data_IF_480705195357
#
_entry.id   IF_480705195357
#
_cell.length_a   1.000
_cell.length_b   1.000
_cell.length_c   1.000
_cell.angle_alpha   90.00
_cell.angle_beta   90.00
_cell.angle_gamma   90.00
#
_symmetry.space_group_name_H-M   'P 1'
#
loop_
_entity.id
_entity.type
_entity.pdbx_description
1 polymer ?
2 branched ?
3 branched ?
4 non-polymer ?
5 non-polymer ?
6 non-polymer ?
7 water ?
#
# COMPACT_ATOMS: atom_id res chain seq x y z
N UNK A 1 18.49 -12.69 13.68
CA UNK A 1 19.57 -13.69 13.44
C UNK A 1 20.39 -13.33 12.20
N UNK A 2 19.93 -13.80 11.03
CA UNK A 2 20.60 -13.54 9.74
C UNK A 2 19.62 -12.74 8.88
N UNK A 3 20.13 -12.03 7.87
CA UNK A 3 19.28 -11.26 6.99
C UNK A 3 18.40 -12.21 6.19
N UNK A 4 17.12 -11.86 6.02
CA UNK A 4 16.24 -12.70 5.24
C UNK A 4 16.56 -12.58 3.75
N UNK A 5 16.50 -13.70 3.04
CA UNK A 5 16.73 -13.74 1.60
C UNK A 5 15.44 -14.23 0.94
N UNK A 6 15.08 -13.61 -0.18
CA UNK A 6 13.87 -13.98 -0.91
C UNK A 6 14.16 -15.23 -1.71
N UNK A 7 14.17 -16.36 -1.04
CA UNK A 7 14.50 -17.61 -1.70
C UNK A 7 13.32 -18.40 -2.25
N UNK A 8 12.11 -18.07 -1.85
CA UNK A 8 10.94 -18.81 -2.33
C UNK A 8 10.14 -18.07 -3.38
N UNK A 9 9.32 -18.84 -4.11
CA UNK A 9 8.47 -18.26 -5.13
C UNK A 9 7.11 -18.16 -4.46
N UNK A 10 6.14 -17.52 -5.13
CA UNK A 10 4.79 -17.36 -4.57
C UNK A 10 4.01 -18.69 -4.54
N UNK A 11 3.15 -18.84 -3.54
CA UNK A 11 2.31 -20.04 -3.48
C UNK A 11 1.24 -19.82 -4.57
N UNK A 12 0.62 -20.90 -5.02
CA UNK A 12 -0.43 -20.82 -6.04
C UNK A 12 -1.67 -20.21 -5.38
N UNK A 13 -2.17 -19.15 -5.99
CA UNK A 13 -3.32 -18.45 -5.46
C UNK A 13 -4.58 -18.98 -6.12
N UNK A 14 -5.36 -19.79 -5.39
CA UNK A 14 -6.59 -20.34 -5.96
C UNK A 14 -7.82 -19.63 -5.40
N UNK A 15 -7.59 -18.91 -4.30
CA UNK A 15 -8.59 -18.06 -3.64
C UNK A 15 -7.93 -17.26 -2.50
N UNK A 16 -8.75 -16.48 -1.79
CA UNK A 16 -8.26 -15.66 -0.69
C UNK A 16 -9.04 -15.97 0.60
N UNK A 17 -8.32 -16.14 1.70
CA UNK A 17 -8.96 -16.41 3.00
C UNK A 17 -8.79 -15.16 3.89
N UNK A 18 -9.72 -14.97 4.83
CA UNK A 18 -9.65 -13.83 5.75
C UNK A 18 -8.42 -14.01 6.65
N UNK A 19 -7.64 -12.93 6.77
CA UNK A 19 -6.41 -12.93 7.56
C UNK A 19 -6.58 -12.04 8.81
N UNK A 20 -6.99 -10.78 8.60
CA UNK A 20 -7.21 -9.88 9.72
C UNK A 20 -8.26 -8.83 9.43
N UNK A 21 -8.87 -8.29 10.49
CA UNK A 21 -9.88 -7.25 10.38
C UNK A 21 -9.97 -6.66 11.79
N UNK A 22 -9.85 -5.33 11.88
CA UNK A 22 -9.89 -4.69 13.18
C UNK A 22 -11.21 -3.98 13.56
N UNK A 23 -12.13 -3.81 12.61
CA UNK A 23 -13.42 -3.17 12.91
C UNK A 23 -13.17 -1.89 13.72
N UNK A 24 -12.13 -1.15 13.36
CA UNK A 24 -11.73 0.03 14.11
C UNK A 24 -12.80 1.11 14.28
N UNK A 25 -13.50 1.45 13.20
CA UNK A 25 -14.52 2.49 13.27
C UNK A 25 -15.74 2.07 14.13
N UNK A 26 -16.16 0.80 14.05
CA UNK A 26 -17.26 0.28 14.87
C UNK A 26 -16.89 0.42 16.34
N UNK A 27 -15.75 -0.18 16.70
CA UNK A 27 -15.26 -0.17 18.07
C UNK A 27 -15.00 1.23 18.62
N UNK A 28 -14.37 2.08 17.80
CA UNK A 28 -14.01 3.44 18.18
C UNK A 28 -15.15 4.40 18.41
N UNK A 29 -16.37 3.94 18.11
CA UNK A 29 -17.57 4.75 18.34
C UNK A 29 -17.71 4.93 19.86
N UNK A 30 -17.14 4.00 20.62
CA UNK A 30 -17.24 4.04 22.07
C UNK A 30 -15.99 3.52 22.78
N UNK A 31 -14.81 3.88 22.29
CA UNK A 31 -13.57 3.51 22.93
C UNK A 31 -12.49 4.41 22.32
N UNK A 32 -11.32 4.50 22.95
CA UNK A 32 -10.29 5.41 22.51
C UNK A 32 -9.42 4.98 21.35
N UNK A 33 -10.05 4.97 20.18
CA UNK A 33 -9.42 4.56 18.95
C UNK A 33 -8.94 5.80 18.21
N UNK A 34 -7.69 5.76 17.76
CA UNK A 34 -7.11 6.87 17.02
C UNK A 34 -7.65 6.97 15.60
N UNK A 35 -7.74 8.20 15.10
CA UNK A 35 -8.18 8.44 13.74
C UNK A 35 -6.93 8.10 12.92
N UNK A 36 -7.09 7.40 11.82
CA UNK A 36 -5.97 7.04 10.95
C UNK A 36 -6.39 7.16 9.49
N UNK A 37 -5.46 6.75 8.62
CA UNK A 37 -5.62 6.58 7.17
C UNK A 37 -4.27 6.04 6.68
N UNK A 38 -4.23 5.60 5.42
CA UNK A 38 -3.00 5.07 4.82
C UNK A 38 -2.43 3.90 5.64
N UNK A 39 -3.27 2.90 5.91
CA UNK A 39 -2.80 1.75 6.69
C UNK A 39 -2.07 0.72 5.82
N UNK A 40 -1.49 -0.27 6.50
CA UNK A 40 -0.85 -1.40 5.84
C UNK A 40 -0.54 -2.48 6.87
N UNK A 41 0.09 -3.56 6.44
CA UNK A 41 0.41 -4.64 7.34
C UNK A 41 1.87 -5.00 7.05
N UNK A 42 2.60 -5.42 8.08
CA UNK A 42 4.01 -5.78 7.93
C UNK A 42 4.42 -6.76 9.03
N UNK A 43 5.21 -7.77 8.65
CA UNK A 43 5.65 -8.81 9.58
C UNK A 43 7.09 -8.71 10.03
N UNK A 44 7.28 -9.15 11.26
CA UNK A 44 8.59 -9.25 11.89
C UNK A 44 8.72 -10.78 11.90
N UNK A 45 9.91 -11.32 12.18
CA UNK A 45 10.08 -12.78 12.21
C UNK A 45 9.17 -13.52 13.20
N UNK A 46 8.73 -12.83 14.24
CA UNK A 46 7.89 -13.46 15.25
C UNK A 46 6.51 -12.84 15.46
N UNK A 47 6.14 -11.87 14.61
CA UNK A 47 4.87 -11.19 14.77
C UNK A 47 4.50 -10.37 13.54
N UNK A 48 3.21 -10.29 13.22
CA UNK A 48 2.73 -9.47 12.10
C UNK A 48 1.84 -8.44 12.76
N UNK A 49 1.94 -7.20 12.31
CA UNK A 49 1.17 -6.11 12.91
C UNK A 49 0.51 -5.17 11.90
N UNK A 50 -0.48 -4.41 12.37
CA UNK A 50 -1.14 -3.41 11.52
C UNK A 50 -0.33 -2.12 11.70
N UNK A 51 -0.29 -1.31 10.65
CA UNK A 51 0.42 -0.04 10.63
C UNK A 51 -0.51 1.00 10.01
N UNK A 52 -0.32 2.27 10.35
CA UNK A 52 -1.09 3.39 9.77
C UNK A 52 -0.56 4.74 10.20
N UNK A 53 -1.08 5.77 9.54
CA UNK A 53 -0.71 7.12 9.87
C UNK A 53 -1.83 7.70 10.76
N UNK A 54 -1.50 7.84 12.05
CA UNK A 54 -2.44 8.40 13.00
C UNK A 54 -2.63 9.87 12.66
N UNK A 55 -3.73 10.44 13.13
CA UNK A 55 -4.01 11.85 12.94
C UNK A 55 -3.83 12.56 14.28
N UNK A 56 -3.35 11.84 15.29
CA UNK A 56 -3.10 12.41 16.60
C UNK A 56 -4.34 12.90 17.34
N UNK A 57 -5.41 12.09 17.31
CA UNK A 57 -6.67 12.39 17.99
C UNK A 57 -7.53 11.12 17.90
N UNK A 58 -8.48 10.95 18.81
CA UNK A 58 -9.39 9.81 18.77
C UNK A 58 -10.54 10.20 17.81
N UNK A 59 -11.31 9.22 17.35
CA UNK A 59 -12.42 9.48 16.43
C UNK A 59 -13.54 10.27 17.10
N UNK A 60 -13.86 9.92 18.34
CA UNK A 60 -14.90 10.64 19.08
C UNK A 60 -14.41 12.00 19.61
N UNK A 61 -13.10 12.21 19.61
CA UNK A 61 -12.54 13.45 20.10
C UNK A 61 -12.90 14.62 19.21
N UNK A 62 -12.97 15.80 19.81
CA UNK A 62 -13.31 17.01 19.07
C UNK A 62 -12.24 17.34 18.04
N UNK A 63 -11.00 16.89 18.26
CA UNK A 63 -9.93 17.16 17.30
C UNK A 63 -10.04 16.28 16.05
N UNK A 64 -11.07 15.44 15.99
CA UNK A 64 -11.28 14.58 14.79
C UNK A 64 -11.80 15.47 13.67
N UNK A 65 -12.30 16.65 14.04
CA UNK A 65 -12.82 17.59 13.08
C UNK A 65 -11.68 18.07 12.19
N UNK A 66 -11.76 17.78 10.89
CA UNK A 66 -10.73 18.23 9.97
C UNK A 66 -9.74 17.16 9.51
N UNK A 67 -9.86 15.94 10.04
CA UNK A 67 -8.94 14.85 9.69
C UNK A 67 -8.98 14.38 8.24
N UNK A 68 -9.74 15.09 7.39
CA UNK A 68 -9.71 14.74 5.98
C UNK A 68 -8.31 15.21 5.45
N UNK A 69 -7.73 16.22 6.10
CA UNK A 69 -6.42 16.74 5.70
C UNK A 69 -5.30 15.73 5.86
N UNK A 70 -4.42 15.71 4.86
CA UNK A 70 -3.30 14.77 4.75
C UNK A 70 -2.01 14.96 5.51
N UNK A 71 -1.55 16.21 5.63
CA UNK A 71 -0.25 16.44 6.22
C UNK A 71 -0.23 17.49 7.30
N UNK A 72 -0.24 17.07 8.55
CA UNK A 72 -0.19 18.00 9.68
C UNK A 72 0.95 17.54 10.56
N UNK A 73 1.30 18.37 11.54
CA UNK A 73 2.37 18.06 12.47
C UNK A 73 1.91 17.06 13.53
N UNK A 74 0.64 16.63 13.47
CA UNK A 74 0.10 15.70 14.46
C UNK A 74 -0.02 14.26 14.02
N UNK A 75 0.52 13.96 12.84
CA UNK A 75 0.49 12.62 12.31
C UNK A 75 1.75 11.84 12.68
N UNK A 76 1.62 10.52 12.70
CA UNK A 76 2.76 9.65 13.02
C UNK A 76 2.49 8.24 12.50
N UNK A 77 3.55 7.50 12.16
CA UNK A 77 3.37 6.13 11.75
C UNK A 77 3.23 5.34 13.06
N UNK A 78 2.14 4.59 13.22
CA UNK A 78 1.96 3.78 14.42
C UNK A 78 1.77 2.33 14.01
N UNK A 79 2.01 1.41 14.94
CA UNK A 79 1.77 0.02 14.65
C UNK A 79 1.07 -0.55 15.90
N UNK A 80 0.30 -1.61 15.70
CA UNK A 80 -0.40 -2.19 16.82
C UNK A 80 -0.67 -3.66 16.48
N UNK A 81 -1.03 -4.47 17.49
CA UNK A 81 -1.30 -5.90 17.29
C UNK A 81 -2.34 -6.22 16.22
N UNK A 82 -2.04 -7.25 15.43
CA UNK A 82 -2.88 -7.73 14.34
C UNK A 82 -4.35 -7.89 14.73
N UNK A 83 -5.21 -7.22 13.95
CA UNK A 83 -6.65 -7.26 14.11
C UNK A 83 -7.22 -6.53 15.32
N UNK A 84 -6.36 -5.90 16.11
CA UNK A 84 -6.81 -5.08 17.24
C UNK A 84 -6.99 -3.71 16.57
N UNK A 85 -7.77 -2.79 17.19
CA UNK A 85 -7.90 -1.48 16.53
C UNK A 85 -6.74 -0.61 17.02
N UNK A 86 -6.43 0.47 16.28
CA UNK A 86 -5.33 1.35 16.73
C UNK A 86 -5.85 2.26 17.86
N UNK A 87 -5.61 1.87 19.11
CA UNK A 87 -6.07 2.66 20.24
C UNK A 87 -4.96 3.54 20.81
N UNK A 88 -5.31 4.50 21.64
CA UNK A 88 -4.34 5.38 22.27
C UNK A 88 -3.37 4.56 23.13
N UNK A 89 -3.90 3.52 23.77
CA UNK A 89 -3.15 2.68 24.69
C UNK A 89 -2.35 1.47 24.12
N UNK A 90 -2.63 1.04 22.88
CA UNK A 90 -1.91 -0.10 22.29
C UNK A 90 -1.14 0.27 21.02
N UNK A 91 -1.13 1.55 20.66
CA UNK A 91 -0.43 1.96 19.45
C UNK A 91 1.00 2.38 19.73
N UNK A 92 1.93 1.80 18.98
CA UNK A 92 3.35 2.10 19.15
C UNK A 92 3.78 3.03 18.03
N UNK A 93 4.37 4.19 18.38
CA UNK A 93 4.82 5.14 17.37
C UNK A 93 6.18 4.71 16.82
N UNK A 94 6.26 4.55 15.49
CA UNK A 94 7.49 4.15 14.82
C UNK A 94 8.34 5.38 14.43
N UNK A 95 7.65 6.48 14.10
CA UNK A 95 8.29 7.75 13.73
C UNK A 95 7.19 8.79 13.46
N UNK A 96 7.61 10.05 13.38
CA UNK A 96 6.71 11.18 13.16
C UNK A 96 6.69 11.63 11.70
N UNK A 97 5.48 11.80 11.13
CA UNK A 97 5.39 12.20 9.73
C UNK A 97 4.07 11.89 9.08
N UNK A 98 3.93 12.25 7.81
CA UNK A 98 2.68 12.05 7.10
C UNK A 98 2.75 11.21 5.84
N UNK A 99 3.84 10.46 5.70
CA UNK A 99 4.06 9.53 4.59
C UNK A 99 5.11 8.58 5.13
N UNK A 100 4.91 7.28 4.88
CA UNK A 100 5.81 6.27 5.44
C UNK A 100 5.89 4.95 4.70
N UNK A 101 6.85 4.16 5.15
CA UNK A 101 7.05 2.78 4.73
C UNK A 101 7.79 2.10 5.89
N UNK A 102 7.82 0.78 5.92
CA UNK A 102 8.48 0.05 6.98
C UNK A 102 8.67 -1.39 6.55
N UNK A 103 9.76 -2.01 7.01
CA UNK A 103 10.00 -3.41 6.69
C UNK A 103 11.09 -3.98 7.58
N UNK A 104 10.99 -5.28 7.85
CA UNK A 104 11.97 -6.00 8.66
C UNK A 104 12.93 -6.72 7.72
N UNK A 105 14.22 -6.64 8.00
CA UNK A 105 15.21 -7.29 7.14
C UNK A 105 15.62 -8.65 7.65
N UNK A 106 14.96 -9.12 8.71
CA UNK A 106 15.30 -10.42 9.25
C UNK A 106 16.05 -10.26 10.55
N UNK A 107 16.79 -9.17 10.70
CA UNK A 107 17.53 -8.90 11.93
C UNK A 107 16.72 -7.89 12.72
N UNK A 108 16.39 -6.77 12.07
CA UNK A 108 15.59 -5.74 12.72
C UNK A 108 14.79 -4.94 11.69
N UNK A 109 13.97 -4.01 12.18
CA UNK A 109 13.10 -3.23 11.31
C UNK A 109 13.57 -1.82 10.94
N UNK A 110 13.32 -1.46 9.69
CA UNK A 110 13.62 -0.12 9.20
C UNK A 110 12.27 0.58 9.04
N UNK A 111 12.15 1.79 9.56
CA UNK A 111 10.90 2.55 9.40
C UNK A 111 11.27 3.92 8.86
N UNK A 112 10.48 4.42 7.92
CA UNK A 112 10.76 5.73 7.30
C UNK A 112 9.54 6.63 7.38
N UNK A 113 9.73 7.85 7.87
CA UNK A 113 8.64 8.81 7.96
C UNK A 113 9.11 10.11 7.35
N UNK A 114 8.25 10.71 6.56
CA UNK A 114 8.55 12.00 5.94
C UNK A 114 7.65 13.04 6.61
N UNK A 115 8.21 14.19 6.94
CA UNK A 115 7.43 15.27 7.56
C UNK A 115 7.90 16.61 6.97
N UNK A 116 7.20 17.67 7.34
CA UNK A 116 7.57 19.00 6.89
C UNK A 116 6.53 19.68 6.02
N UNK A 117 6.78 20.96 5.66
CA UNK A 117 5.86 21.72 4.80
C UNK A 117 6.04 21.17 3.38
N UNK A 118 5.13 21.51 2.48
CA UNK A 118 5.21 21.01 1.09
C UNK A 118 6.52 21.26 0.38
N UNK A 119 7.12 22.42 0.62
CA UNK A 119 8.36 22.76 -0.06
C UNK A 119 9.64 22.52 0.71
N UNK A 120 9.56 21.81 1.84
CA UNK A 120 10.76 21.62 2.63
C UNK A 120 10.66 20.35 3.47
N UNK A 121 10.11 19.28 2.88
CA UNK A 121 9.97 18.02 3.60
C UNK A 121 11.28 17.26 3.68
N UNK A 122 11.35 16.31 4.61
CA UNK A 122 12.54 15.48 4.79
C UNK A 122 12.13 14.10 5.30
N UNK A 123 12.87 13.08 4.88
CA UNK A 123 12.62 11.72 5.33
C UNK A 123 13.65 11.40 6.41
N UNK A 124 13.21 10.71 7.48
CA UNK A 124 14.13 10.25 8.52
C UNK A 124 13.98 8.73 8.50
N UNK A 125 15.12 8.05 8.32
CA UNK A 125 15.16 6.60 8.24
C UNK A 125 15.60 6.05 9.58
N UNK A 126 14.71 5.25 10.19
CA UNK A 126 14.92 4.62 11.49
C UNK A 126 15.29 3.15 11.31
N UNK A 127 16.24 2.68 12.10
CA UNK A 127 16.66 1.28 12.06
C UNK A 127 16.90 0.83 13.50
N UNK A 128 16.29 -0.29 13.87
CA UNK A 128 16.41 -0.78 15.23
C UNK A 128 15.86 0.28 16.20
N UNK A 129 14.79 0.94 15.77
CA UNK A 129 14.08 1.98 16.54
C UNK A 129 14.90 3.20 16.90
N UNK A 130 15.95 3.47 16.11
CA UNK A 130 16.80 4.63 16.29
C UNK A 130 16.93 5.37 14.97
N UNK A 131 16.99 6.72 14.99
CA UNK A 131 17.12 7.47 13.73
C UNK A 131 18.56 7.29 13.23
N UNK A 132 18.73 6.93 11.96
CA UNK A 132 20.06 6.70 11.40
C UNK A 132 20.47 7.62 10.24
N UNK A 133 19.56 7.82 9.28
CA UNK A 133 19.81 8.63 8.09
C UNK A 133 18.66 9.61 7.82
N UNK A 134 18.99 10.74 7.20
CA UNK A 134 17.98 11.73 6.84
C UNK A 134 18.20 12.14 5.39
N UNK A 135 17.10 12.38 4.67
CA UNK A 135 17.16 12.78 3.26
C UNK A 135 16.27 14.00 3.05
N UNK A 136 16.86 15.09 2.58
CA UNK A 136 16.10 16.32 2.35
C UNK A 136 15.38 16.26 1.01
N UNK A 137 14.26 16.97 0.92
CA UNK A 137 13.46 17.06 -0.29
C UNK A 137 14.39 17.48 -1.46
N UNK A 138 14.24 16.83 -2.61
CA UNK A 138 15.08 17.18 -3.77
C UNK A 138 14.32 17.97 -4.82
N UNK A 139 12.99 17.93 -4.76
CA UNK A 139 12.19 18.64 -5.73
C UNK A 139 11.28 19.67 -5.05
N UNK A 140 11.36 19.74 -3.72
CA UNK A 140 10.60 20.70 -2.91
C UNK A 140 9.11 20.73 -3.20
N UNK A 141 8.52 19.56 -3.35
CA UNK A 141 7.09 19.46 -3.64
C UNK A 141 6.57 18.12 -3.10
N UNK A 142 6.24 18.14 -1.81
CA UNK A 142 5.72 16.97 -1.12
C UNK A 142 6.47 15.65 -1.33
N UNK A 143 7.68 15.58 -0.75
CA UNK A 143 8.47 14.34 -0.79
C UNK A 143 7.50 13.30 -0.19
N UNK A 144 7.37 12.13 -0.83
CA UNK A 144 6.42 11.12 -0.35
C UNK A 144 6.86 9.70 -0.72
N UNK A 145 6.35 8.70 -0.03
CA UNK A 145 6.78 7.35 -0.32
C UNK A 145 5.65 6.34 -0.45
N UNK A 146 5.93 5.07 -0.16
CA UNK A 146 4.99 4.00 -0.41
C UNK A 146 3.62 3.89 0.27
N UNK A 147 3.57 4.11 1.58
CA UNK A 147 2.34 3.97 2.38
C UNK A 147 2.01 2.49 2.56
N UNK A 148 3.01 1.63 2.34
CA UNK A 148 2.89 0.17 2.59
C UNK A 148 4.30 -0.38 2.79
N UNK A 149 4.44 -1.62 3.24
CA UNK A 149 5.77 -2.13 3.51
C UNK A 149 6.77 -2.23 2.37
N UNK A 150 8.05 -2.05 2.72
CA UNK A 150 9.12 -2.20 1.74
C UNK A 150 9.50 -3.69 1.83
N UNK A 151 10.48 -4.12 1.05
CA UNK A 151 10.89 -5.53 1.07
C UNK A 151 12.40 -5.59 1.12
N UNK A 152 12.96 -6.53 1.88
CA UNK A 152 14.42 -6.66 1.97
C UNK A 152 14.97 -7.99 1.43
N UNK A 153 16.23 -7.96 1.03
CA UNK A 153 16.92 -9.16 0.55
C UNK A 153 18.40 -9.01 0.95
N UNK A 154 18.85 -9.94 1.78
CA UNK A 154 20.22 -9.95 2.31
C UNK A 154 20.63 -8.59 2.87
N UNK A 155 19.72 -7.95 3.61
CA UNK A 155 20.02 -6.66 4.21
C UNK A 155 19.69 -5.46 3.37
N UNK A 156 19.53 -5.62 2.06
CA UNK A 156 19.20 -4.49 1.18
C UNK A 156 17.70 -4.36 1.05
N UNK A 157 17.19 -3.21 1.48
CA UNK A 157 15.76 -2.88 1.46
C UNK A 157 15.48 -1.67 0.55
N UNK A 158 15.10 -1.92 -0.72
CA UNK A 158 14.81 -0.81 -1.64
C UNK A 158 13.49 -0.11 -1.28
N UNK A 159 13.46 1.21 -1.50
CA UNK A 159 12.28 2.01 -1.21
C UNK A 159 12.07 3.02 -2.34
N UNK A 160 10.82 3.16 -2.78
CA UNK A 160 10.51 4.10 -3.85
C UNK A 160 9.95 5.39 -3.27
N UNK A 161 10.56 6.52 -3.66
CA UNK A 161 10.17 7.87 -3.23
C UNK A 161 9.83 8.69 -4.46
N UNK A 162 8.95 9.68 -4.29
CA UNK A 162 8.63 10.60 -5.37
C UNK A 162 8.64 12.00 -4.77
N UNK A 163 9.19 12.97 -5.51
CA UNK A 163 9.20 14.36 -5.08
C UNK A 163 8.89 15.15 -6.36
N UNK A 164 7.94 16.09 -6.26
CA UNK A 164 7.56 16.86 -7.43
C UNK A 164 6.05 16.76 -7.67
N UNK A 165 5.62 17.19 -8.85
CA UNK A 165 4.19 17.21 -9.21
C UNK A 165 3.41 15.90 -9.16
N UNK A 166 2.12 16.03 -8.82
CA UNK A 166 1.19 14.90 -8.77
C UNK A 166 0.37 14.93 -10.07
N UNK A 167 0.58 15.99 -10.85
CA UNK A 167 -0.17 16.20 -12.10
C UNK A 167 0.70 16.48 -13.33
N UNK A 168 1.93 15.99 -13.28
CA UNK A 168 2.86 16.17 -14.38
C UNK A 168 4.08 15.37 -14.01
N UNK A 169 5.15 15.41 -14.82
CA UNK A 169 6.36 14.65 -14.48
C UNK A 169 6.90 15.01 -13.07
N UNK A 170 7.38 14.00 -12.35
CA UNK A 170 7.92 14.20 -11.01
C UNK A 170 9.29 13.54 -10.93
N UNK A 171 9.96 13.66 -9.80
CA UNK A 171 11.28 13.04 -9.64
C UNK A 171 11.24 11.86 -8.67
N UNK A 172 11.16 10.66 -9.25
CA UNK A 172 11.09 9.43 -8.49
C UNK A 172 12.48 8.86 -8.36
N UNK A 173 12.77 8.34 -7.17
CA UNK A 173 14.06 7.75 -6.88
C UNK A 173 13.87 6.42 -6.15
N UNK A 174 14.78 5.50 -6.42
CA UNK A 174 14.76 4.21 -5.75
C UNK A 174 16.01 4.25 -4.87
N UNK A 175 15.82 4.19 -3.57
CA UNK A 175 16.92 4.18 -2.63
C UNK A 175 17.13 2.75 -2.14
N UNK A 176 18.39 2.34 -2.07
CA UNK A 176 18.75 1.01 -1.59
C UNK A 176 19.37 1.19 -0.19
N UNK A 177 18.63 0.79 0.85
CA UNK A 177 19.13 0.95 2.22
C UNK A 177 19.64 -0.37 2.79
N UNK A 178 20.60 -0.27 3.69
CA UNK A 178 21.07 -1.44 4.41
C UNK A 178 21.40 -0.92 5.81
N UNK A 179 20.74 -1.47 6.81
CA UNK A 179 20.90 -1.03 8.18
C UNK A 179 20.65 0.49 8.31
N UNK A 180 19.65 0.96 7.57
CA UNK A 180 19.27 2.36 7.60
C UNK A 180 20.21 3.31 6.89
N UNK A 181 21.27 2.78 6.32
CA UNK A 181 22.22 3.64 5.63
C UNK A 181 21.98 3.54 4.12
N UNK A 182 22.27 4.61 3.40
CA UNK A 182 22.09 4.61 1.96
C UNK A 182 23.27 3.95 1.24
N UNK A 183 23.00 2.85 0.56
CA UNK A 183 24.03 2.18 -0.21
C UNK A 183 24.11 2.85 -1.57
N UNK A 184 22.94 3.15 -2.13
CA UNK A 184 22.86 3.71 -3.47
C UNK A 184 21.43 4.22 -3.71
N UNK A 185 21.29 5.13 -4.67
CA UNK A 185 19.97 5.58 -5.10
C UNK A 185 20.08 5.79 -6.60
N UNK A 186 18.96 5.66 -7.30
CA UNK A 186 18.96 5.90 -8.72
C UNK A 186 17.65 6.53 -9.11
N UNK A 187 17.66 7.30 -10.20
CA UNK A 187 16.42 7.93 -10.64
C UNK A 187 15.59 6.86 -11.34
N UNK A 188 14.28 7.01 -11.32
CA UNK A 188 13.40 6.07 -11.99
C UNK A 188 13.78 5.94 -13.48
N UNK A 189 13.73 4.71 -13.99
CA UNK A 189 14.02 4.45 -15.40
C UNK A 189 12.87 3.60 -15.93
N UNK A 190 12.92 3.31 -17.23
CA UNK A 190 11.88 2.51 -17.85
C UNK A 190 10.80 3.37 -18.49
N UNK A 191 9.65 2.76 -18.76
CA UNK A 191 8.56 3.48 -19.41
C UNK A 191 7.44 4.03 -18.49
N UNK A 192 7.51 3.78 -17.19
CA UNK A 192 6.49 4.30 -16.28
C UNK A 192 6.65 5.82 -16.33
N UNK A 193 5.56 6.54 -16.56
CA UNK A 193 5.61 8.02 -16.71
C UNK A 193 5.38 8.84 -15.44
N UNK A 194 4.78 8.23 -14.42
CA UNK A 194 4.53 8.87 -13.13
C UNK A 194 4.44 7.74 -12.09
N UNK A 195 5.06 7.94 -10.92
CA UNK A 195 5.09 6.93 -9.86
C UNK A 195 4.74 7.47 -8.48
N UNK A 196 3.83 6.79 -7.80
CA UNK A 196 3.41 7.15 -6.44
C UNK A 196 2.97 5.91 -5.69
N UNK A 197 3.14 5.95 -4.37
CA UNK A 197 2.69 4.89 -3.49
C UNK A 197 2.86 3.44 -3.95
N UNK A 198 4.09 3.02 -4.19
CA UNK A 198 4.30 1.66 -4.64
C UNK A 198 3.97 0.58 -3.61
N UNK A 199 3.31 -0.48 -4.07
CA UNK A 199 2.95 -1.63 -3.24
C UNK A 199 3.87 -2.77 -3.69
N UNK A 200 4.71 -3.25 -2.78
CA UNK A 200 5.71 -4.23 -3.17
C UNK A 200 5.71 -5.56 -2.45
N UNK A 201 6.35 -6.54 -3.09
CA UNK A 201 6.52 -7.87 -2.52
C UNK A 201 7.76 -8.49 -3.17
N UNK A 202 8.28 -9.56 -2.56
CA UNK A 202 9.46 -10.19 -3.12
C UNK A 202 9.34 -11.70 -3.23
N UNK A 203 10.05 -12.26 -4.21
CA UNK A 203 10.07 -13.70 -4.40
C UNK A 203 11.23 -14.00 -5.32
N UNK A 204 11.94 -15.08 -5.04
CA UNK A 204 13.08 -15.50 -5.84
C UNK A 204 14.04 -14.36 -6.21
N UNK A 205 14.49 -13.67 -5.17
CA UNK A 205 15.44 -12.58 -5.29
C UNK A 205 15.06 -11.42 -6.19
N UNK A 206 13.76 -11.17 -6.33
CA UNK A 206 13.31 -10.05 -7.12
C UNK A 206 12.15 -9.35 -6.39
N UNK A 207 12.11 -8.03 -6.45
CA UNK A 207 11.07 -7.27 -5.80
C UNK A 207 10.19 -6.60 -6.85
N UNK A 208 8.90 -6.87 -6.77
CA UNK A 208 7.93 -6.32 -7.69
C UNK A 208 7.06 -5.31 -6.97
N UNK A 209 6.95 -4.12 -7.55
CA UNK A 209 6.15 -3.04 -6.99
C UNK A 209 5.09 -2.58 -7.97
N UNK A 210 3.83 -2.54 -7.53
CA UNK A 210 2.73 -2.06 -8.39
C UNK A 210 2.41 -0.69 -7.79
N UNK A 211 2.51 0.34 -8.61
CA UNK A 211 2.31 1.69 -8.10
C UNK A 211 1.13 2.44 -8.68
N UNK A 212 1.13 3.76 -8.48
CA UNK A 212 0.04 4.63 -8.91
C UNK A 212 0.57 5.74 -9.82
N UNK A 213 0.05 5.81 -11.05
CA UNK A 213 0.39 6.86 -11.99
C UNK A 213 -0.72 7.87 -11.79
N UNK A 214 -0.49 8.84 -10.93
CA UNK A 214 -1.52 9.81 -10.63
C UNK A 214 -1.84 10.76 -11.79
N UNK A 215 -0.80 11.08 -12.55
CA UNK A 215 -0.89 12.01 -13.65
C UNK A 215 -1.81 11.59 -14.80
N UNK A 216 -1.53 10.45 -15.40
CA UNK A 216 -2.36 10.03 -16.53
C UNK A 216 -2.86 8.61 -16.61
N UNK A 217 -2.17 7.68 -15.95
CA UNK A 217 -2.55 6.28 -16.09
C UNK A 217 -3.67 5.63 -15.27
N UNK A 218 -4.54 4.91 -15.97
CA UNK A 218 -5.63 4.19 -15.30
C UNK A 218 -5.19 2.74 -15.20
N UNK A 219 -4.11 2.40 -15.92
CA UNK A 219 -3.50 1.08 -15.79
C UNK A 219 -2.43 1.41 -14.73
N UNK A 220 -1.85 0.42 -14.06
CA UNK A 220 -0.86 0.73 -13.02
C UNK A 220 0.58 0.50 -13.43
N UNK A 221 1.47 1.46 -13.09
CA UNK A 221 2.89 1.30 -13.42
C UNK A 221 3.51 0.20 -12.53
N UNK A 222 4.52 -0.47 -13.06
CA UNK A 222 5.19 -1.55 -12.33
C UNK A 222 6.70 -1.36 -12.34
N UNK A 223 7.29 -1.46 -11.15
CA UNK A 223 8.74 -1.35 -11.00
C UNK A 223 9.28 -2.68 -10.48
N UNK A 224 10.21 -3.28 -11.22
CA UNK A 224 10.80 -4.54 -10.78
C UNK A 224 12.23 -4.21 -10.40
N UNK A 225 12.60 -4.63 -9.20
CA UNK A 225 13.90 -4.32 -8.66
C UNK A 225 14.76 -5.53 -8.38
N UNK A 226 16.03 -5.40 -8.73
CA UNK A 226 17.01 -6.45 -8.45
C UNK A 226 17.78 -5.88 -7.23
N UNK A 227 17.51 -6.40 -6.02
CA UNK A 227 18.18 -5.90 -4.82
C UNK A 227 19.64 -6.29 -4.66
N UNK A 228 20.12 -7.19 -5.50
CA UNK A 228 21.52 -7.59 -5.42
C UNK A 228 22.30 -6.64 -6.34
N UNK A 229 21.87 -6.55 -7.60
CA UNK A 229 22.53 -5.65 -8.54
C UNK A 229 22.15 -4.20 -8.22
N UNK A 230 21.06 -4.02 -7.47
CA UNK A 230 20.55 -2.71 -7.12
C UNK A 230 20.23 -1.93 -8.38
N UNK A 231 19.43 -2.55 -9.23
CA UNK A 231 18.97 -1.97 -10.49
C UNK A 231 17.46 -2.30 -10.62
N UNK A 232 16.79 -1.65 -11.55
CA UNK A 232 15.36 -1.86 -11.74
C UNK A 232 14.90 -1.54 -13.17
N UNK A 233 13.64 -1.85 -13.44
CA UNK A 233 13.02 -1.55 -14.71
C UNK A 233 11.65 -1.08 -14.32
N UNK A 234 10.95 -0.50 -15.28
CA UNK A 234 9.59 -0.06 -15.04
C UNK A 234 8.81 -0.15 -16.35
N UNK A 235 7.51 -0.39 -16.20
CA UNK A 235 6.58 -0.50 -17.32
C UNK A 235 5.18 -0.36 -16.73
N UNK A 236 4.15 -0.73 -17.50
CA UNK A 236 2.78 -0.70 -17.01
C UNK A 236 2.24 -2.12 -17.13
N UNK A 237 1.17 -2.40 -16.38
CA UNK A 237 0.53 -3.69 -16.50
C UNK A 237 -0.17 -3.59 -17.89
N UNK A 238 0.16 -4.52 -18.79
CA UNK A 238 -0.38 -4.57 -20.16
C UNK A 238 -1.89 -4.82 -20.25
N UNK A 239 -2.39 -5.68 -19.39
CA UNK A 239 -3.80 -6.05 -19.37
C UNK A 239 -4.84 -4.94 -19.51
N UNK A 240 -5.92 -5.19 -20.28
CA UNK A 240 -6.99 -4.19 -20.45
C UNK A 240 -7.88 -4.13 -19.20
N UNK A 241 -7.65 -5.02 -18.22
CA UNK A 241 -8.43 -4.99 -16.96
C UNK A 241 -7.79 -3.85 -16.13
N UNK A 242 -8.33 -2.64 -16.24
CA UNK A 242 -7.75 -1.47 -15.56
C UNK A 242 -7.96 -1.48 -14.03
N UNK A 243 -6.89 -1.17 -13.27
CA UNK A 243 -6.99 -1.22 -11.81
C UNK A 243 -6.78 0.04 -10.95
N UNK A 244 -6.66 1.21 -11.56
CA UNK A 244 -6.56 2.40 -10.74
C UNK A 244 -8.00 2.90 -10.54
N UNK A 245 -8.16 4.05 -9.89
CA UNK A 245 -9.48 4.63 -9.65
C UNK A 245 -9.35 6.12 -9.32
N UNK A 246 -10.18 6.99 -9.95
CA UNK A 246 -11.20 6.64 -10.95
C UNK A 246 -10.53 6.15 -12.24
N UNK A 247 -11.32 5.58 -13.15
CA UNK A 247 -10.75 5.07 -14.38
C UNK A 247 -11.86 4.92 -15.41
N UNK A 248 -11.49 4.82 -16.70
CA UNK A 248 -12.51 4.67 -17.73
C UNK A 248 -12.92 3.20 -17.73
N UNK A 249 -13.91 2.83 -18.53
CA UNK A 249 -14.33 1.43 -18.56
C UNK A 249 -13.23 0.58 -19.17
N UNK A 250 -13.27 -0.72 -18.90
CA UNK A 250 -12.26 -1.62 -19.42
C UNK A 250 -12.35 -1.76 -20.95
N UNK A 251 -11.21 -1.60 -21.65
CA UNK A 251 -11.11 -1.74 -23.11
C UNK A 251 -10.84 -3.23 -23.40
N UNK A 252 -10.56 -3.58 -24.65
CA UNK A 252 -10.26 -4.97 -24.98
C UNK A 252 -8.76 -5.13 -25.10
N UNK A 253 -8.05 -4.02 -25.20
CA UNK A 253 -6.60 -4.08 -25.24
C UNK A 253 -6.01 -2.93 -24.41
N UNK A 254 -5.03 -3.25 -23.57
CA UNK A 254 -4.41 -2.24 -22.72
C UNK A 254 -3.13 -1.64 -23.28
N UNK A 255 -2.37 -1.00 -22.42
CA UNK A 255 -1.10 -0.39 -22.82
C UNK A 255 0.03 -0.89 -21.91
N UNK A 256 1.11 -1.35 -22.55
CA UNK A 256 2.28 -1.89 -21.86
C UNK A 256 3.35 -0.89 -21.43
N UNK A 257 3.53 0.17 -22.22
CA UNK A 257 4.58 1.13 -21.93
C UNK A 257 4.14 2.59 -21.90
N UNK A 258 2.86 2.82 -21.65
CA UNK A 258 2.34 4.16 -21.57
C UNK A 258 1.11 4.12 -20.71
N UNK A 259 0.74 5.25 -20.12
CA UNK A 259 -0.46 5.25 -19.28
C UNK A 259 -1.69 5.05 -20.16
N UNK A 260 -2.66 4.28 -19.69
CA UNK A 260 -3.87 4.11 -20.46
C UNK A 260 -4.67 5.38 -20.14
N UNK A 261 -5.05 6.18 -21.17
CA UNK A 261 -5.78 7.44 -20.97
C UNK A 261 -7.25 7.38 -20.53
N UNK A 262 -7.80 8.54 -20.20
CA UNK A 262 -9.20 8.60 -19.79
C UNK A 262 -9.42 9.33 -18.49
N UNK A 263 -8.43 9.26 -17.60
CA UNK A 263 -8.51 9.91 -16.30
C UNK A 263 -7.15 10.49 -15.90
N UNK A 264 -7.15 11.78 -15.56
CA UNK A 264 -5.92 12.46 -15.19
C UNK A 264 -5.95 12.96 -13.79
N UNK A 265 -4.75 13.21 -13.28
CA UNK A 265 -4.58 13.79 -11.98
C UNK A 265 -5.39 13.21 -10.85
N UNK A 266 -5.38 11.90 -10.73
CA UNK A 266 -6.08 11.26 -9.62
C UNK A 266 -5.75 9.78 -9.65
N UNK A 267 -6.11 9.10 -8.56
CA UNK A 267 -5.84 7.67 -8.50
C UNK A 267 -6.04 7.18 -7.09
N UNK A 268 -5.58 5.95 -6.83
CA UNK A 268 -5.68 5.36 -5.52
C UNK A 268 -4.52 4.36 -5.40
N UNK A 269 -3.93 4.24 -4.20
CA UNK A 269 -2.85 3.27 -4.00
C UNK A 269 -3.45 1.89 -4.21
N UNK A 270 -2.77 1.05 -4.97
CA UNK A 270 -3.26 -0.29 -5.24
C UNK A 270 -2.12 -1.30 -5.35
N UNK A 271 -2.42 -2.53 -5.77
CA UNK A 271 -1.37 -3.54 -5.85
C UNK A 271 -1.78 -4.67 -6.77
N UNK A 272 -0.84 -5.59 -6.97
CA UNK A 272 -1.08 -6.78 -7.78
C UNK A 272 0.01 -7.81 -7.48
N UNK A 273 -0.23 -9.05 -7.89
CA UNK A 273 0.77 -10.14 -7.77
C UNK A 273 0.93 -10.60 -9.21
N UNK A 274 2.10 -10.36 -9.78
CA UNK A 274 2.39 -10.69 -11.18
C UNK A 274 3.31 -11.89 -11.25
N UNK A 275 2.71 -13.05 -11.54
CA UNK A 275 3.42 -14.30 -11.54
C UNK A 275 2.89 -15.27 -12.62
N UNK A 276 3.06 -14.89 -13.89
CA UNK A 276 2.57 -15.75 -14.97
C UNK A 276 1.08 -16.00 -14.88
N UNK A 277 0.66 -17.25 -14.94
CA UNK A 277 -0.77 -17.58 -14.85
C UNK A 277 -1.30 -17.32 -13.43
N UNK A 278 -0.40 -17.40 -12.45
CA UNK A 278 -0.74 -17.16 -11.05
C UNK A 278 -0.74 -15.62 -10.81
N UNK A 279 -1.38 -14.88 -11.71
CA UNK A 279 -1.43 -13.43 -11.59
C UNK A 279 -2.80 -12.99 -11.10
N UNK A 280 -2.80 -12.18 -10.04
CA UNK A 280 -4.07 -11.67 -9.48
C UNK A 280 -4.02 -10.16 -9.33
N UNK A 281 -5.08 -9.47 -9.79
CA UNK A 281 -5.15 -8.03 -9.70
C UNK A 281 -6.23 -7.57 -8.74
N UNK A 282 -5.92 -6.55 -7.94
CA UNK A 282 -6.90 -6.01 -7.04
C UNK A 282 -7.40 -4.70 -7.62
N UNK A 283 -8.64 -4.35 -7.33
CA UNK A 283 -9.22 -3.09 -7.77
C UNK A 283 -10.56 -2.80 -7.14
N UNK A 284 -10.95 -1.52 -7.15
CA UNK A 284 -12.25 -1.10 -6.61
C UNK A 284 -13.25 -1.57 -7.68
N UNK A 285 -14.47 -1.89 -7.28
CA UNK A 285 -15.46 -2.31 -8.27
C UNK A 285 -15.90 -1.08 -9.06
N UNK A 286 -16.16 0.02 -8.37
CA UNK A 286 -16.57 1.26 -9.03
C UNK A 286 -15.43 1.85 -9.87
N UNK A 287 -15.75 2.39 -11.05
CA UNK A 287 -14.73 3.01 -11.88
C UNK A 287 -14.71 4.50 -11.55
N UNK A 288 -15.68 4.94 -10.76
CA UNK A 288 -15.79 6.35 -10.41
C UNK A 288 -15.30 6.71 -9.01
N UNK A 289 -15.49 5.81 -8.06
CA UNK A 289 -15.08 6.10 -6.70
C UNK A 289 -14.50 4.91 -5.94
N UNK A 290 -13.99 5.20 -4.74
CA UNK A 290 -13.38 4.20 -3.87
C UNK A 290 -14.50 3.43 -3.21
N UNK A 291 -15.15 2.63 -4.03
CA UNK A 291 -16.28 1.81 -3.65
C UNK A 291 -16.05 0.37 -4.06
N UNK A 292 -16.32 -0.56 -3.14
CA UNK A 292 -16.14 -1.97 -3.40
C UNK A 292 -14.69 -2.37 -3.64
N UNK A 293 -14.45 -3.67 -3.64
CA UNK A 293 -13.10 -4.18 -3.88
C UNK A 293 -13.17 -5.63 -4.33
N UNK A 294 -12.42 -5.96 -5.37
CA UNK A 294 -12.39 -7.32 -5.88
C UNK A 294 -10.99 -7.75 -6.29
N UNK A 295 -10.77 -9.07 -6.28
CA UNK A 295 -9.52 -9.67 -6.72
C UNK A 295 -9.90 -10.38 -8.03
N UNK A 296 -9.08 -10.20 -9.06
CA UNK A 296 -9.29 -10.81 -10.37
C UNK A 296 -8.05 -11.58 -10.84
N UNK A 297 -8.24 -12.85 -11.22
CA UNK A 297 -7.12 -13.63 -11.70
C UNK A 297 -7.01 -13.30 -13.19
N UNK A 298 -5.90 -12.69 -13.56
CA UNK A 298 -5.70 -12.29 -14.93
C UNK A 298 -4.34 -12.83 -15.36
N UNK A 299 -4.33 -14.07 -15.90
CA UNK A 299 -3.10 -14.70 -16.36
C UNK A 299 -2.26 -13.81 -17.25
N UNK A 300 -0.99 -13.66 -16.90
CA UNK A 300 -0.02 -12.83 -17.64
C UNK A 300 -0.41 -11.39 -17.81
N UNK A 301 -1.18 -10.85 -16.86
CA UNK A 301 -1.62 -9.46 -16.94
C UNK A 301 -0.47 -8.49 -17.27
N UNK A 302 0.67 -8.68 -16.63
CA UNK A 302 1.81 -7.79 -16.85
C UNK A 302 2.29 -7.68 -18.30
N UNK A 303 2.27 -8.79 -19.01
CA UNK A 303 2.78 -8.84 -20.37
C UNK A 303 1.81 -9.03 -21.51
N UNK A 304 0.56 -9.35 -21.20
CA UNK A 304 -0.45 -9.64 -22.22
C UNK A 304 -1.46 -8.51 -22.29
N UNK A 305 -1.37 -7.71 -23.34
CA UNK A 305 -2.24 -6.55 -23.51
C UNK A 305 -3.71 -6.84 -23.86
N UNK A 306 -4.07 -8.11 -23.88
CA UNK A 306 -5.44 -8.50 -24.15
C UNK A 306 -5.96 -9.42 -23.03
N UNK A 307 -5.13 -9.64 -22.00
CA UNK A 307 -5.49 -10.52 -20.89
C UNK A 307 -6.77 -10.10 -20.16
N UNK A 308 -7.65 -11.08 -19.93
CA UNK A 308 -8.92 -10.83 -19.24
C UNK A 308 -9.05 -11.84 -18.08
N UNK A 309 -9.99 -11.61 -17.14
CA UNK A 309 -10.13 -12.52 -16.01
C UNK A 309 -10.58 -13.95 -16.29
N UNK A 310 -10.03 -14.88 -15.51
CA UNK A 310 -10.39 -16.30 -15.61
C UNK A 310 -11.03 -16.79 -14.29
N UNK A 311 -10.95 -15.95 -13.25
CA UNK A 311 -11.50 -16.27 -11.92
C UNK A 311 -11.51 -14.99 -11.13
N UNK A 312 -12.27 -14.97 -10.05
CA UNK A 312 -12.30 -13.75 -9.26
C UNK A 312 -12.84 -13.96 -7.86
N UNK A 313 -12.74 -12.92 -7.04
CA UNK A 313 -13.28 -13.02 -5.70
C UNK A 313 -13.62 -11.62 -5.23
N UNK A 314 -14.84 -11.46 -4.74
CA UNK A 314 -15.26 -10.14 -4.27
C UNK A 314 -14.77 -10.03 -2.82
N UNK A 315 -14.22 -8.87 -2.47
CA UNK A 315 -13.71 -8.63 -1.12
C UNK A 315 -14.64 -7.65 -0.37
N UNK A 316 -15.05 -6.58 -1.05
CA UNK A 316 -15.96 -5.57 -0.47
C UNK A 316 -17.01 -5.26 -1.55
N UNK A 317 -18.28 -5.24 -1.16
CA UNK A 317 -19.36 -4.98 -2.12
C UNK A 317 -19.30 -3.55 -2.62
N UNK A 318 -19.77 -3.34 -3.84
CA UNK A 318 -19.75 -2.01 -4.40
C UNK A 318 -20.62 -1.05 -3.60
N UNK A 319 -21.43 -1.59 -2.70
CA UNK A 319 -22.30 -0.76 -1.87
C UNK A 319 -21.59 -0.36 -0.57
N UNK A 320 -20.30 -0.68 -0.49
CA UNK A 320 -19.52 -0.33 0.69
C UNK A 320 -18.25 0.41 0.29
N UNK A 321 -17.78 1.27 1.19
CA UNK A 321 -16.57 2.04 0.94
C UNK A 321 -15.25 1.26 1.09
N UNK A 322 -14.34 1.46 0.13
CA UNK A 322 -13.03 0.83 0.20
C UNK A 322 -12.01 1.97 0.32
N UNK A 323 -10.89 1.86 -0.39
CA UNK A 323 -9.85 2.87 -0.31
C UNK A 323 -8.54 2.28 -0.76
N UNK A 324 -7.44 2.62 -0.08
CA UNK A 324 -6.11 2.11 -0.42
C UNK A 324 -6.01 0.58 -0.25
N UNK A 325 -5.09 -0.04 -0.97
CA UNK A 325 -4.87 -1.46 -0.82
C UNK A 325 -3.39 -1.65 -1.12
N UNK A 326 -2.80 -2.69 -0.53
CA UNK A 326 -1.38 -2.93 -0.74
C UNK A 326 -0.97 -4.33 -0.40
N UNK A 327 0.25 -4.68 -0.80
CA UNK A 327 0.77 -6.01 -0.60
C UNK A 327 1.72 -6.15 0.60
N UNK A 328 1.76 -7.36 1.15
CA UNK A 328 2.68 -7.74 2.22
C UNK A 328 2.62 -9.25 2.28
N UNK A 329 3.66 -9.86 2.85
CA UNK A 329 3.70 -11.30 3.02
C UNK A 329 4.49 -11.58 4.28
N UNK A 330 4.21 -12.73 4.87
CA UNK A 330 4.95 -13.13 6.05
C UNK A 330 6.13 -13.93 5.50
N UNK A 331 7.27 -13.26 5.36
CA UNK A 331 8.47 -13.90 4.85
C UNK A 331 9.11 -14.87 5.81
N UNK A 332 8.55 -14.99 7.01
CA UNK A 332 9.12 -15.88 8.00
C UNK A 332 8.20 -17.06 8.37
N UNK A 333 7.20 -17.31 7.54
CA UNK A 333 6.26 -18.41 7.75
C UNK A 333 6.93 -19.72 7.36
N UNK A 334 6.31 -20.84 7.68
CA UNK A 334 6.87 -22.15 7.30
C UNK A 334 6.44 -22.50 5.88
N UNK A 335 6.98 -23.59 5.35
CA UNK A 335 6.56 -23.97 4.03
C UNK A 335 7.58 -23.68 2.96
N UNK A 336 7.23 -24.07 1.73
CA UNK A 336 8.12 -23.92 0.59
C UNK A 336 7.86 -22.72 -0.27
N UNK A 337 6.83 -21.95 0.06
CA UNK A 337 6.47 -20.80 -0.75
C UNK A 337 5.98 -19.61 0.09
N UNK A 338 5.99 -18.42 -0.51
CA UNK A 338 5.53 -17.21 0.15
C UNK A 338 4.04 -17.06 -0.16
N UNK A 339 3.22 -16.89 0.87
CA UNK A 339 1.78 -16.74 0.70
C UNK A 339 1.41 -15.27 0.49
N UNK A 340 0.96 -14.96 -0.72
CA UNK A 340 0.56 -13.60 -1.05
C UNK A 340 -0.54 -13.10 -0.13
N UNK A 341 -0.40 -11.87 0.37
CA UNK A 341 -1.43 -11.24 1.21
C UNK A 341 -1.61 -9.81 0.75
N UNK A 342 -2.72 -9.20 1.19
CA UNK A 342 -3.01 -7.80 0.91
C UNK A 342 -3.98 -7.27 1.95
N UNK A 343 -4.08 -5.95 2.00
CA UNK A 343 -5.03 -5.32 2.92
C UNK A 343 -5.80 -4.31 2.07
N UNK A 344 -7.01 -3.95 2.53
CA UNK A 344 -7.82 -2.92 1.89
C UNK A 344 -8.19 -1.94 3.01
N UNK A 345 -8.00 -0.65 2.73
CA UNK A 345 -8.33 0.40 3.68
C UNK A 345 -9.81 0.70 3.42
N UNK A 346 -10.64 0.64 4.47
CA UNK A 346 -12.07 0.92 4.34
C UNK A 346 -12.31 2.31 4.93
N UNK A 347 -12.27 3.32 4.05
CA UNK A 347 -12.41 4.70 4.48
C UNK A 347 -13.83 5.07 4.84
N UNK A 348 -13.97 5.76 5.98
CA UNK A 348 -15.26 6.20 6.44
C UNK A 348 -15.17 7.68 6.75
N UNK A 349 -16.28 8.38 6.60
CA UNK A 349 -16.30 9.81 6.88
C UNK A 349 -16.12 10.59 5.60
N UNK A 350 -15.48 11.74 5.72
CA UNK A 350 -15.27 12.59 4.56
C UNK A 350 -14.27 12.03 3.55
N UNK A 351 -14.46 12.36 2.27
CA UNK A 351 -15.53 13.22 1.75
C UNK A 351 -16.86 12.57 1.39
N UNK A 352 -16.89 11.25 1.33
CA UNK A 352 -18.11 10.56 0.94
C UNK A 352 -19.22 10.63 1.95
N UNK A 353 -18.86 10.65 3.23
CA UNK A 353 -19.85 10.69 4.29
C UNK A 353 -19.58 11.96 5.09
N UNK A 354 -20.12 13.06 4.60
CA UNK A 354 -19.85 14.35 5.21
C UNK A 354 -20.74 14.82 6.36
N UNK A 355 -21.59 13.93 6.86
CA UNK A 355 -22.44 14.28 8.00
C UNK A 355 -21.53 14.34 9.24
N UNK A 356 -20.39 13.65 9.17
CA UNK A 356 -19.39 13.68 10.24
C UNK A 356 -18.27 14.59 9.74
N UNK A 357 -17.52 15.15 10.68
CA UNK A 357 -16.43 16.08 10.35
C UNK A 357 -15.07 15.46 10.21
N UNK A 358 -15.03 14.15 10.43
CA UNK A 358 -13.77 13.42 10.36
C UNK A 358 -13.67 12.50 9.16
N UNK A 359 -12.47 11.95 9.02
CA UNK A 359 -12.15 10.96 8.01
C UNK A 359 -11.27 9.93 8.71
N UNK A 360 -11.64 8.67 8.63
CA UNK A 360 -10.83 7.62 9.21
C UNK A 360 -11.00 6.35 8.37
N UNK A 361 -10.64 5.21 8.94
CA UNK A 361 -10.75 3.94 8.26
C UNK A 361 -10.61 2.77 9.21
N UNK A 362 -10.87 1.59 8.68
CA UNK A 362 -10.65 0.35 9.40
C UNK A 362 -9.85 -0.48 8.36
N UNK A 363 -9.41 -1.66 8.75
CA UNK A 363 -8.62 -2.52 7.88
C UNK A 363 -9.21 -3.91 7.71
N UNK A 364 -9.14 -4.44 6.49
CA UNK A 364 -9.51 -5.82 6.26
C UNK A 364 -8.28 -6.35 5.49
N UNK A 365 -7.92 -7.59 5.76
CA UNK A 365 -6.74 -8.19 5.17
C UNK A 365 -6.98 -9.67 4.84
N UNK A 366 -6.46 -10.13 3.70
CA UNK A 366 -6.58 -11.50 3.25
C UNK A 366 -5.22 -12.04 2.78
N UNK A 367 -5.10 -13.36 2.73
CA UNK A 367 -3.88 -14.03 2.22
C UNK A 367 -4.41 -15.11 1.29
N UNK A 368 -3.57 -15.62 0.42
CA UNK A 368 -4.02 -16.64 -0.54
C UNK A 368 -4.13 -18.04 0.04
N UNK A 369 -4.97 -18.85 -0.60
CA UNK A 369 -5.18 -20.23 -0.23
C UNK A 369 -5.01 -21.04 -1.51
N UNK A 370 -4.52 -22.27 -1.38
CA UNK A 370 -4.39 -23.14 -2.53
C UNK A 370 -5.75 -23.82 -2.76
N UNK A 371 -6.67 -23.66 -1.80
CA UNK A 371 -8.01 -24.21 -1.94
C UNK A 371 -8.82 -23.19 -2.71
N UNK A 372 -10.02 -23.60 -3.14
CA UNK A 372 -10.94 -22.71 -3.84
C UNK A 372 -12.03 -22.45 -2.83
N UNK A 373 -11.78 -21.48 -1.94
CA UNK A 373 -12.69 -21.14 -0.86
C UNK A 373 -13.90 -20.28 -1.22
N UNK A 374 -15.00 -20.54 -0.51
CA UNK A 374 -16.20 -19.76 -0.70
C UNK A 374 -15.88 -18.32 -0.33
N UNK A 375 -16.60 -17.37 -0.92
CA UNK A 375 -16.32 -15.98 -0.63
C UNK A 375 -17.39 -15.29 0.20
N UNK A 376 -16.96 -14.26 0.94
CA UNK A 376 -17.84 -13.43 1.75
C UNK A 376 -17.40 -12.00 1.45
N UNK A 377 -18.21 -11.01 1.83
CA UNK A 377 -17.80 -9.64 1.64
C UNK A 377 -17.48 -9.13 3.04
N UNK A 378 -16.57 -8.16 3.11
CA UNK A 378 -16.08 -7.65 4.37
C UNK A 378 -16.12 -6.13 4.48
N UNK A 379 -17.29 -5.59 4.86
CA UNK A 379 -17.44 -4.14 5.00
C UNK A 379 -16.84 -3.58 6.32
N UNK A 380 -16.68 -2.26 6.39
CA UNK A 380 -16.16 -1.66 7.60
C UNK A 380 -17.11 -2.03 8.76
N UNK A 381 -18.42 -1.93 8.51
CA UNK A 381 -19.41 -2.29 9.50
C UNK A 381 -19.97 -1.22 10.42
N UNK A 382 -19.42 -0.02 10.38
CA UNK A 382 -19.93 1.03 11.26
C UNK A 382 -21.15 1.72 10.68
N UNK A 383 -21.98 2.26 11.56
CA UNK A 383 -23.18 3.02 11.19
C UNK A 383 -22.85 4.47 11.45
N UNK A 384 -22.66 5.25 10.39
CA UNK A 384 -22.32 6.66 10.53
C UNK A 384 -23.32 7.41 11.42
N UNK A 385 -24.60 7.09 11.27
CA UNK A 385 -25.67 7.74 12.05
C UNK A 385 -25.40 7.72 13.54
N UNK A 386 -24.69 6.70 14.01
CA UNK A 386 -24.35 6.57 15.42
C UNK A 386 -23.41 7.69 15.87
N UNK A 387 -22.66 8.24 14.93
CA UNK A 387 -21.68 9.27 15.23
C UNK A 387 -22.27 10.68 15.17
N UNK A 388 -23.53 10.78 14.75
CA UNK A 388 -24.18 12.07 14.62
C UNK A 388 -24.71 12.62 15.93
#
# INVERSE_FOLDING_TARGET
RDFNNLTKGLCTINSWHIYGKDNAVRIGEDSDVLVTREPYVSCDPDECRFYALSQGTTIRGKHSNGTIHDRSQYRALISWPLSSPPTVYNSRVECIGWSSTSCHDGKTRMSICISGPNNNASAVIWYNRRPVTEINTWARNILRTQESECVCHNGVCPVVFTDGSATGPAETRIYYFKEGKILKWEPLAGTAKHIEECSCYGERAEITCTCRDNWQGSNRPVIRIDPVAMTHTSQYICSPVLTDNPRPNDPTVGKCNDPYPGNNNNGVKGFSYLDGVNTWLGRTISIASRSGYEMLKVPNALTDDKSKPTQGQTIVLNTDWSGYSGSFMDYWAEGECYRACFYVELIRGRPKEDKVWWTSNSIVSMCSSTEFLGQWDWPDGAKIEYFL
#
